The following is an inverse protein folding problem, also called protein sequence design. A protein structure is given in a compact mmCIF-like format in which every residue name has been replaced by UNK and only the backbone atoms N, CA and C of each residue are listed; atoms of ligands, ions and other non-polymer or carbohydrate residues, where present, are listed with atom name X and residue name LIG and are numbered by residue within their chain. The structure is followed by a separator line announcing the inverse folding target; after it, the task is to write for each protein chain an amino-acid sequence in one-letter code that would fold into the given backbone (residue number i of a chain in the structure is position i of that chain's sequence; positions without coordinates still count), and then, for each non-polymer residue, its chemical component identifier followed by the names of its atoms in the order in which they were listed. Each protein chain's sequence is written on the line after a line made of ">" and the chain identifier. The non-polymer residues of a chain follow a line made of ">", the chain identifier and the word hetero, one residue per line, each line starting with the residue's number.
data_IF_842425297626
#
_entry.id   IF_842425297626
#
_cell.length_a   1.000
_cell.length_b   1.000
_cell.length_c   1.000
_cell.angle_alpha   90.00
_cell.angle_beta   90.00
_cell.angle_gamma   90.00
#
_symmetry.space_group_name_H-M   'P 1'
#
loop_
_entity.id
_entity.type
_entity.pdbx_description
1 polymer ?
#
# COMPACT_ATOMS: atom_id res chain seq x y z
N UNK A 1 5.31 12.24 -14.17
CA UNK A 1 4.81 13.13 -13.62
C UNK A 1 6.09 14.56 -13.51
N UNK A 2 6.11 15.98 -14.08
CA UNK A 2 6.86 16.69 -13.96
C UNK A 2 6.12 17.60 -12.91
N UNK A 3 7.03 17.90 -12.07
CA UNK A 3 6.74 19.04 -10.96
C UNK A 3 6.64 20.49 -11.67
N UNK A 4 5.50 21.10 -11.31
CA UNK A 4 5.60 22.84 -11.30
C UNK A 4 6.52 23.16 -10.96
N UNK A 5 7.01 24.73 -11.13
CA UNK A 5 7.58 25.52 -10.10
C UNK A 5 7.64 26.33 -9.03
N UNK A 6 5.87 25.53 -8.74
CA UNK A 6 4.86 26.00 -7.63
C UNK A 6 5.76 24.95 -6.83
N UNK A 7 5.34 23.64 -7.18
CA UNK A 7 5.87 22.66 -6.46
C UNK A 7 7.49 22.46 -6.10
N UNK A 8 8.36 22.99 -6.92
CA UNK A 8 9.81 22.93 -6.10
C UNK A 8 9.99 24.45 -5.07
N UNK A 9 9.43 25.12 -5.46
CA UNK A 9 9.09 26.26 -4.32
C UNK A 9 8.49 26.13 -3.16
N UNK A 10 7.16 25.09 -2.71
CA UNK A 10 7.06 24.70 -1.82
C UNK A 10 7.60 23.51 -1.15
N UNK A 11 8.74 22.87 -1.71
CA UNK A 11 9.90 21.79 -1.80
C UNK A 11 10.61 22.49 -1.28
N UNK A 12 11.91 22.86 -1.15
CA UNK A 12 12.42 23.98 -1.11
C UNK A 12 12.02 24.70 0.05
N UNK A 13 11.17 25.27 0.13
CA UNK A 13 10.54 25.83 1.56
C UNK A 13 10.28 25.10 2.78
N UNK A 14 9.71 24.12 2.38
CA UNK A 14 9.92 22.95 3.63
C UNK A 14 11.03 22.29 4.02
N UNK A 15 12.25 21.85 3.06
CA UNK A 15 13.42 22.18 3.53
C UNK A 15 14.17 22.70 4.14
N UNK A 16 13.84 24.02 3.91
CA UNK A 16 14.70 25.29 5.04
C UNK A 16 13.73 25.29 6.23
N UNK A 17 12.70 24.92 6.14
CA UNK A 17 11.87 24.79 7.33
C UNK A 17 12.27 24.34 8.50
N UNK A 18 13.08 22.73 7.65
CA UNK A 18 13.28 21.46 8.08
C UNK A 18 12.42 20.78 8.84
N UNK A 19 12.84 19.68 10.22
CA UNK A 19 11.86 18.80 11.03
C UNK A 19 11.66 18.30 9.86
N UNK A 20 9.74 17.38 10.42
CA UNK A 20 9.46 16.79 9.53
C UNK A 20 8.72 17.22 8.38
N UNK A 21 10.11 17.18 7.47
CA UNK A 21 9.81 17.87 6.12
C UNK A 21 8.49 17.36 4.99
N UNK A 22 8.23 15.91 5.40
CA UNK A 22 6.99 15.14 4.67
C UNK A 22 6.25 15.48 5.15
N UNK A 23 6.04 15.55 5.94
CA UNK A 23 4.13 15.90 7.12
C UNK A 23 4.35 17.99 7.08
N UNK A 24 5.29 18.27 6.51
CA UNK A 24 4.81 19.83 6.55
C UNK A 24 3.33 20.25 5.50
N UNK A 25 2.35 21.39 6.22
CA UNK A 25 1.51 21.39 5.40
C UNK A 25 1.44 22.11 4.02
N UNK A 26 2.67 23.16 3.79
CA UNK A 26 3.57 23.78 2.38
C UNK A 26 2.94 22.48 1.35
N UNK A 27 2.87 21.11 1.35
CA UNK A 27 3.43 20.00 0.53
C UNK A 27 1.66 19.59 0.17
N UNK A 28 0.85 19.92 0.97
CA UNK A 28 -0.82 19.24 0.80
C UNK A 28 -0.91 19.31 -0.30
N UNK A 29 -1.00 20.30 -1.02
CA UNK A 29 -1.05 20.44 -2.83
C UNK A 29 -0.13 19.90 -3.40
N UNK A 30 0.97 19.64 -3.58
CA UNK A 30 1.81 18.58 -4.05
C UNK A 30 1.22 17.16 -3.82
N UNK A 31 1.42 16.83 -2.87
CA UNK A 31 0.85 15.70 -2.04
C UNK A 31 -0.55 14.84 -3.29
N UNK A 32 -1.40 16.04 -3.05
CA UNK A 32 -3.42 15.92 -3.45
C UNK A 32 -2.74 15.87 -4.70
N UNK A 33 -1.52 16.23 -5.71
CA UNK A 33 -1.37 16.42 -6.98
C UNK A 33 -1.16 15.10 -7.48
N UNK A 34 -0.13 14.86 -6.69
CA UNK A 34 1.01 13.61 -6.93
C UNK A 34 0.06 12.19 -7.12
N UNK A 35 -0.48 11.95 -6.09
CA UNK A 35 -1.86 11.26 -5.69
C UNK A 35 -3.05 10.89 -6.71
N UNK A 36 -3.16 12.23 -7.13
CA UNK A 36 -3.82 11.95 -7.76
C UNK A 36 -3.82 11.42 -9.47
N UNK A 37 -2.27 11.96 -9.73
CA UNK A 37 -1.85 11.73 -10.79
C UNK A 37 -0.93 9.80 -10.89
N UNK A 38 -1.15 9.74 -9.81
CA UNK A 38 -0.02 8.54 -9.41
C UNK A 38 -1.66 7.07 -9.51
N UNK A 39 -2.91 7.69 -9.07
CA UNK A 39 -3.86 6.98 -9.10
C UNK A 39 -4.71 6.52 -10.60
N UNK A 40 -4.64 7.90 -11.32
CA UNK A 40 -4.54 8.17 -13.00
C UNK A 40 -3.67 6.94 -13.78
N UNK A 41 -2.60 6.76 -13.55
CA UNK A 41 -1.96 5.91 -14.04
C UNK A 41 -1.85 4.88 -13.95
N UNK A 42 -1.77 4.11 -12.84
CA UNK A 42 -2.49 3.41 -12.20
C UNK A 42 -3.31 2.61 -12.43
N UNK A 43 -4.61 3.21 -12.65
CA UNK A 43 -5.91 2.81 -12.93
C UNK A 43 -6.38 2.78 -11.54
N UNK A 44 -5.99 2.89 -10.82
CA UNK A 44 -6.62 2.99 -9.50
C UNK A 44 -5.80 1.79 -8.63
N UNK A 45 -4.74 1.34 -9.12
CA UNK A 45 -4.77 0.08 -8.27
C UNK A 45 -3.14 0.43 -7.60
N UNK A 46 -3.23 -0.31 -6.33
CA UNK A 46 -2.29 -0.74 -5.34
C UNK A 46 -1.03 -0.48 -6.15
N UNK A 47 0.20 -0.19 -5.92
CA UNK A 47 1.32 0.03 -6.85
C UNK A 47 2.20 -1.77 -6.20
N UNK A 48 1.50 -2.31 -5.40
CA UNK A 48 2.04 -3.74 -5.10
C UNK A 48 1.56 -4.98 -5.01
N UNK A 49 -0.17 -4.69 -4.64
CA UNK A 49 -0.45 -5.61 -4.54
C UNK A 49 -1.82 -5.79 -5.77
N UNK A 50 -1.84 -4.73 -6.29
CA UNK A 50 -2.88 -4.37 -7.86
C UNK A 50 -3.86 -4.60 -7.18
N UNK A 51 -4.36 -4.40 -5.94
CA UNK A 51 -5.90 -4.45 -5.58
C UNK A 51 -6.65 -2.68 -6.03
N UNK A 52 -7.99 -2.87 -6.42
CA UNK A 52 -8.26 -2.03 -6.82
C UNK A 52 -8.56 -1.43 -5.44
N UNK A 53 -8.49 0.63 -5.83
CA UNK A 53 -8.57 1.48 -4.61
C UNK A 53 -9.12 2.66 -4.99
N UNK A 54 -9.96 2.25 -5.94
CA UNK A 54 -10.77 3.71 -7.29
C UNK A 54 -12.03 4.65 -5.90
N UNK A 55 -12.59 3.51 -5.53
CA UNK A 55 -13.95 4.13 -4.46
C UNK A 55 -13.44 3.99 -2.74
N UNK A 56 -12.23 3.68 -2.80
CA UNK A 56 -11.89 3.91 -1.67
C UNK A 56 -11.67 5.39 -0.83
N UNK A 57 -11.63 5.24 0.79
CA UNK A 57 -11.32 6.68 1.08
C UNK A 57 -9.79 7.43 0.98
N UNK A 58 -10.07 8.70 0.72
CA UNK A 58 -8.60 8.78 0.63
C UNK A 58 -7.51 8.95 1.68
N UNK A 59 -7.94 8.27 2.74
CA UNK A 59 -6.91 7.65 4.23
C UNK A 59 -6.40 7.06 4.30
N UNK A 60 -7.22 5.82 3.50
CA UNK A 60 -6.81 4.22 3.32
C UNK A 60 -5.60 4.57 2.20
N UNK A 61 -5.26 4.76 1.26
CA UNK A 61 -4.43 5.33 0.10
C UNK A 61 -3.07 5.89 0.60
N UNK A 62 -1.92 5.63 0.36
CA UNK A 62 -0.80 6.17 0.69
C UNK A 62 0.10 6.67 -0.07
N UNK A 63 0.84 7.69 -0.50
CA UNK A 63 2.06 7.99 -1.21
C UNK A 63 3.40 7.25 -0.44
N UNK A 64 3.39 6.32 -1.52
CA UNK A 64 4.73 5.50 -1.25
C UNK A 64 6.01 5.85 -1.48
N UNK A 65 6.52 5.87 -0.44
CA UNK A 65 8.11 5.65 -0.69
C UNK A 65 9.11 4.48 -0.75
N UNK A 66 9.44 4.01 -2.05
CA UNK A 66 9.91 2.56 -2.16
C UNK A 66 10.53 2.42 -1.32
N UNK A 67 12.08 3.07 -1.22
CA UNK A 67 13.34 3.64 -0.29
C UNK A 67 12.45 4.13 0.47
N UNK A 68 12.59 3.60 1.90
CA UNK A 68 12.54 4.54 3.17
C UNK A 68 12.84 5.53 3.34
N UNK A 69 11.86 6.76 3.19
CA UNK A 69 12.64 7.99 3.47
C UNK A 69 13.48 8.25 4.92
N UNK A 70 13.26 7.58 5.99
CA UNK A 70 14.05 7.26 7.16
C UNK A 70 15.71 6.87 6.51
N UNK A 71 16.09 6.15 6.01
CA UNK A 71 17.43 6.02 5.47
C UNK A 71 17.61 6.59 4.39
N UNK A 72 17.17 6.95 3.06
CA UNK A 72 17.36 7.66 1.96
C UNK A 72 16.44 8.81 1.98
N UNK A 73 16.97 9.49 2.84
CA UNK A 73 16.39 11.20 2.72
C UNK A 73 16.66 11.76 1.63
N UNK A 74 17.40 11.95 0.86
CA UNK A 74 17.90 12.49 -0.45
C UNK A 74 16.68 12.06 -1.47
N UNK A 75 16.06 10.46 -1.32
CA UNK A 75 15.00 10.60 -2.54
C UNK A 75 13.54 10.89 -1.71
N UNK A 76 13.53 11.27 -1.28
CA UNK A 76 12.41 11.68 -0.37
C UNK A 76 11.42 12.03 -1.59
N UNK A 77 11.80 13.03 -2.65
CA UNK A 77 11.08 13.72 -3.76
C UNK A 77 11.46 13.50 -5.27
N UNK A 78 12.05 12.08 -4.56
CA UNK A 78 12.15 11.26 -6.21
C UNK A 78 11.10 10.75 -6.80
N UNK A 79 10.59 10.80 -7.90
CA UNK A 79 9.87 10.36 -8.26
C UNK A 79 9.80 9.80 -8.62
N UNK A 80 11.05 8.42 -9.21
CA UNK A 80 11.15 7.11 -9.25
C UNK A 80 10.54 6.78 -7.93
N UNK A 81 11.49 6.98 -7.06
CA UNK A 81 11.34 6.30 -5.47
C UNK A 81 9.89 6.60 -4.83
N UNK A 82 8.87 7.47 -5.55
CA UNK A 82 7.66 7.64 -5.24
C UNK A 82 6.64 6.45 -5.90
N UNK A 83 5.42 5.97 -5.10
CA UNK A 83 3.97 5.48 -5.72
C UNK A 83 3.03 5.88 -4.74
N UNK A 84 1.56 5.17 -5.65
CA UNK A 84 0.91 4.88 -4.97
C UNK A 84 0.51 3.36 -4.53
N UNK A 85 0.09 3.46 -2.89
CA UNK A 85 -0.07 2.38 -1.82
C UNK A 85 -1.28 1.98 -1.25
N UNK A 86 -1.97 0.97 -1.02
CA UNK A 86 -2.95 0.82 -0.20
C UNK A 86 -2.23 0.84 1.51
N UNK A 87 -2.97 1.29 2.52
CA UNK A 87 -2.11 1.36 3.47
C UNK A 87 -2.01 -0.06 4.29
N UNK A 88 -2.26 -1.33 3.64
CA UNK A 88 -2.11 -2.48 4.13
C UNK A 88 -0.32 -2.72 3.78
N UNK A 89 -0.33 -2.77 2.34
CA UNK A 89 1.04 -3.01 1.63
C UNK A 89 2.31 -2.16 2.59
N UNK A 90 1.67 -0.57 2.38
CA UNK A 90 2.86 0.25 3.27
C UNK A 90 3.09 0.25 4.84
N UNK A 91 2.11 0.63 5.26
CA UNK A 91 1.83 0.27 6.69
C UNK A 91 1.86 -0.77 7.85
N UNK A 92 1.03 -1.64 7.43
CA UNK A 92 1.52 -2.84 7.75
C UNK A 92 2.47 -3.94 7.73
N UNK A 93 2.78 -3.83 6.02
CA UNK A 93 3.64 -5.16 5.90
C UNK A 93 5.39 -4.35 5.54
N UNK A 94 5.56 -3.36 4.55
CA UNK A 94 6.49 -2.65 4.45
C UNK A 94 6.75 -1.67 5.25
N UNK A 95 6.47 -0.51 5.80
CA UNK A 95 6.93 0.47 6.74
C UNK A 95 8.26 0.92 6.17
N UNK A 96 9.30 1.21 7.21
CA UNK A 96 10.43 0.97 6.71
C UNK A 96 11.12 -0.17 6.49
N UNK A 97 10.56 -1.26 6.14
CA UNK A 97 11.85 -2.12 5.69
C UNK A 97 12.22 -1.98 4.30
N UNK A 98 13.33 -2.24 4.21
CA UNK A 98 13.99 -2.53 2.55
C UNK A 98 14.94 -3.84 2.81
N UNK A 99 14.60 -4.88 3.22
CA UNK A 99 15.30 -6.17 3.53
C UNK A 99 14.96 -6.44 1.82
N UNK A 100 14.27 -5.98 0.76
CA UNK A 100 14.09 -6.20 -0.85
C UNK A 100 15.24 -5.97 -1.38
N UNK A 101 15.91 -4.77 -1.02
CA UNK A 101 17.41 -4.24 -1.58
C UNK A 101 18.57 -5.52 -1.46
N UNK A 102 19.00 -5.89 -2.68
CA UNK A 102 20.12 -6.85 -2.71
C UNK A 102 21.62 -6.20 -2.23
N UNK A 103 21.83 -5.38 -2.05
CA UNK A 103 22.99 -4.29 -1.86
C UNK A 103 22.38 -3.19 -1.22
N UNK A 104 21.80 -2.71 0.08
CA UNK A 104 22.25 -1.72 0.78
C UNK A 104 23.31 -0.64 0.27
N UNK A 105 24.70 -0.35 -0.14
CA UNK A 105 25.66 0.06 -0.91
C UNK A 105 25.28 0.92 -2.46
N UNK A 106 25.38 -0.41 -3.00
CA UNK A 106 25.10 0.16 -4.20
C UNK A 106 23.80 0.42 -4.50
N UNK A 107 22.83 0.08 -3.42
CA UNK A 107 21.06 0.76 -4.12
C UNK A 107 21.21 2.72 -3.54
N UNK A 108 22.05 3.12 -2.54
CA UNK A 108 22.41 4.82 -2.47
C UNK A 108 23.36 5.59 -3.65
N UNK A 109 23.76 4.71 -4.54
CA UNK A 109 24.48 5.25 -5.61
C UNK A 109 23.93 5.22 -6.93
N UNK A 110 23.02 3.72 -7.21
CA UNK A 110 22.03 3.31 -8.54
C UNK A 110 20.73 2.76 -8.15
N UNK A 111 19.87 3.85 -7.30
CA UNK A 111 18.35 3.52 -7.41
C UNK A 111 17.26 3.04 -8.49
N UNK A 112 18.33 3.61 -9.53
CA UNK A 112 17.33 3.27 -10.92
C UNK A 112 17.89 1.92 -11.70
N UNK A 113 18.87 1.21 -10.58
CA UNK A 113 18.49 -0.34 -11.46
C UNK A 113 18.17 -1.10 -10.97
N UNK A 114 17.07 -1.38 -11.27
CA UNK A 114 15.64 -2.35 -11.34
C UNK A 114 16.38 -3.19 -10.65
N UNK A 115 17.35 -4.18 -11.00
CA UNK A 115 17.84 -5.61 -10.29
C UNK A 115 18.62 -5.11 -9.02
N UNK A 116 18.94 -4.13 -8.37
CA UNK A 116 19.24 -3.98 -7.28
C UNK A 116 17.66 -4.50 -6.42
N UNK A 117 16.68 -4.04 -6.91
CA UNK A 117 15.27 -5.12 -5.82
C UNK A 117 14.97 -6.26 -6.24
N UNK A 118 14.57 -6.94 -5.11
CA UNK A 118 14.01 -8.25 -4.91
C UNK A 118 12.50 -8.40 -5.19
N UNK A 119 11.81 -7.17 -5.15
CA UNK A 119 10.16 -6.72 -5.46
C UNK A 119 10.62 -6.10 -6.98
N UNK A 120 9.18 -6.48 -7.29
CA UNK A 120 8.60 -5.99 -8.71
C UNK A 120 8.90 -4.49 -8.43
N UNK A 121 9.76 -3.51 -8.79
CA UNK A 121 10.01 -1.84 -8.57
C UNK A 121 8.74 -1.42 -8.80
N UNK A 122 7.92 -0.82 -8.55
CA UNK A 122 6.66 0.52 -8.78
C UNK A 122 6.48 0.64 -10.51
N UNK A 123 7.39 1.35 -10.30
CA UNK A 123 8.20 2.37 -11.54
C UNK A 123 8.98 2.22 -12.73
N UNK A 124 10.14 1.12 -12.15
CA UNK A 124 10.78 0.34 -13.03
C UNK A 124 11.11 -1.02 -13.70
N UNK A 125 9.70 -1.78 -13.08
CA UNK A 125 9.53 -2.91 -13.78
C UNK A 125 7.77 -3.08 -14.33
N UNK A 126 7.66 -3.42 -15.20
CA UNK A 126 6.62 -3.95 -16.01
C UNK A 126 5.90 -5.46 -14.94
N UNK A 127 5.26 -4.42 -14.24
CA UNK A 127 4.78 -5.43 -12.98
C UNK A 127 4.33 -6.76 -13.69
N UNK A 128 3.55 -6.60 -14.87
CA UNK A 128 2.67 -8.09 -14.98
C UNK A 128 3.26 -8.92 -16.06
N UNK A 129 4.71 -8.73 -16.13
CA UNK A 129 6.04 -9.54 -16.80
C UNK A 129 6.34 -10.47 -15.78
N UNK A 130 6.00 -10.28 -14.45
CA UNK A 130 6.47 -10.63 -13.44
C UNK A 130 5.25 -11.84 -12.26
N UNK A 131 3.91 -11.24 -12.52
CA UNK A 131 2.49 -11.48 -11.72
C UNK A 131 1.40 -11.07 -12.24
N UNK A 132 0.48 -11.85 -12.61
CA UNK A 132 -0.35 -11.51 -12.91
C UNK A 132 -1.72 -11.68 -11.68
N UNK A 133 -2.53 -10.43 -11.92
CA UNK A 133 -3.92 -10.47 -10.91
C UNK A 133 -5.03 -10.73 -11.88
N UNK A 134 -6.05 -11.32 -11.06
CA UNK A 134 -7.27 -12.39 -11.58
C UNK A 134 -8.10 -11.77 -10.50
N UNK A 135 -9.42 -11.32 -10.76
CA UNK A 135 -10.31 -10.76 -9.83
C UNK A 135 -11.73 -11.34 -10.30
N UNK A 136 -12.59 -12.19 -10.07
CA UNK A 136 -14.06 -12.49 -10.44
C UNK A 136 -14.80 -12.25 -9.46
N UNK A 137 -15.99 -11.82 -9.47
CA UNK A 137 -17.17 -11.32 -8.57
C UNK A 137 -18.40 -11.56 -9.25
N UNK A 138 -19.01 -12.84 -8.42
CA UNK A 138 -20.42 -12.78 -9.00
C UNK A 138 -20.84 -12.70 -7.87
N UNK A 139 -22.49 -11.83 -7.98
CA UNK A 139 -22.62 -11.67 -6.14
C UNK A 139 -22.06 -11.90 -5.26
N UNK A 140 -22.33 -12.54 -4.42
CA UNK A 140 -21.05 -13.12 -3.48
C UNK A 140 -19.94 -13.73 -3.39
N UNK A 141 -19.95 -14.40 -4.72
CA UNK A 141 -18.78 -15.17 -4.61
C UNK A 141 -17.71 -14.46 -5.22
N UNK A 142 -16.68 -14.48 -4.48
CA UNK A 142 -15.37 -14.20 -5.02
C UNK A 142 -14.42 -14.70 -5.51
N UNK A 143 -13.42 -14.55 -6.66
CA UNK A 143 -12.40 -15.19 -6.57
C UNK A 143 -11.11 -14.23 -6.94
N UNK A 144 -9.66 -14.78 -6.17
CA UNK A 144 -9.10 -13.52 -5.67
C UNK A 144 -7.50 -14.43 -6.55
N UNK A 145 -7.10 -14.60 -7.20
CA UNK A 145 -5.65 -14.96 -7.64
C UNK A 145 -4.38 -14.25 -8.13
N UNK A 146 -3.34 -14.37 -7.67
CA UNK A 146 -2.27 -13.97 -8.14
C UNK A 146 -1.60 -15.20 -8.49
N UNK A 147 -1.06 -15.12 -9.70
CA UNK A 147 0.21 -16.09 -10.41
C UNK A 147 1.56 -15.52 -10.96
N UNK A 148 2.41 -15.90 -10.34
CA UNK A 148 3.72 -15.75 -10.79
C UNK A 148 3.87 -16.00 -12.35
N UNK A 149 4.42 -15.76 -12.76
CA UNK A 149 4.56 -15.62 -14.81
C UNK A 149 6.27 -16.25 -15.22
N UNK A 150 6.07 -17.26 -15.48
CA UNK A 150 7.20 -17.89 -15.50
C UNK A 150 7.79 -18.24 -14.29
N UNK A 151 9.44 -18.33 -14.16
CA UNK A 151 10.29 -18.37 -12.92
C UNK A 151 10.17 -16.82 -12.94
N UNK A 152 9.95 -15.85 -12.73
CA UNK A 152 10.43 -14.63 -11.90
C UNK A 152 10.09 -14.50 -10.98
N UNK A 153 11.62 -14.47 -10.43
CA UNK A 153 12.31 -14.37 -8.84
C UNK A 153 11.46 -13.30 -8.27
N UNK A 154 11.10 -12.27 -9.33
CA UNK A 154 10.82 -10.79 -8.71
C UNK A 154 9.03 -10.77 -8.20
N UNK A 155 8.82 -11.48 -9.31
CA UNK A 155 7.27 -11.87 -8.84
C UNK A 155 7.09 -12.94 -7.49
N UNK A 156 7.73 -13.79 -7.32
CA UNK A 156 7.72 -14.87 -6.62
C UNK A 156 8.19 -14.28 -4.92
N UNK A 157 9.18 -13.33 -4.95
CA UNK A 157 9.79 -12.50 -3.86
C UNK A 157 8.59 -11.52 -3.34
N UNK A 158 7.75 -10.57 -4.29
CA UNK A 158 6.68 -9.90 -4.21
C UNK A 158 5.65 -10.38 -3.87
N UNK A 159 5.31 -11.80 -4.31
CA UNK A 159 3.98 -12.43 -3.91
C UNK A 159 3.98 -13.00 -2.13
N UNK A 160 5.20 -13.04 -2.10
CA UNK A 160 5.50 -13.64 -0.85
C UNK A 160 5.53 -12.41 0.08
N UNK A 161 6.27 -11.36 0.11
CA UNK A 161 6.82 -10.26 0.79
C UNK A 161 5.30 -9.20 1.14
N UNK A 162 4.82 -9.13 0.15
CA UNK A 162 3.56 -8.60 0.22
C UNK A 162 1.85 -9.02 0.64
N UNK A 163 2.46 -10.27 1.00
CA UNK A 163 1.53 -11.88 1.61
C UNK A 163 0.18 -11.63 0.78
N UNK A 164 0.77 -11.90 -0.51
CA UNK A 164 -0.70 -11.69 -1.63
C UNK A 164 -1.37 -12.60 -1.67
N UNK A 165 -0.98 -13.77 -1.44
CA UNK A 165 -1.55 -15.13 -0.60
C UNK A 165 -2.86 -15.13 0.52
N UNK A 166 -2.75 -13.59 1.17
CA UNK A 166 -3.81 -13.84 2.10
C UNK A 166 -5.10 -12.64 1.82
N UNK A 167 -4.99 -12.17 0.29
CA UNK A 167 -6.05 -11.68 -0.57
C UNK A 167 -6.46 -12.97 -1.05
N UNK A 168 -5.86 -13.74 -1.32
CA UNK A 168 -6.51 -14.99 -2.60
C UNK A 168 -7.75 -15.82 -1.48
N UNK A 169 -8.66 -15.26 -2.27
CA UNK A 169 -10.03 -15.90 -1.40
C UNK A 169 -10.71 -17.03 -2.62
N UNK A 170 -10.04 -18.05 -2.09
CA UNK A 170 -10.45 -19.59 -2.85
C UNK A 170 -11.41 -20.30 -2.69
N UNK A 171 -12.59 -20.13 -3.05
CA UNK A 171 -14.54 -20.71 -2.95
C UNK A 171 -14.14 -22.06 -2.53
N UNK A 172 -12.60 -22.69 -2.84
CA UNK A 172 -12.01 -24.40 -2.14
C UNK A 172 -12.73 -24.73 -0.97
N UNK A 173 -12.63 -23.63 0.13
CA UNK A 173 -13.60 -23.24 1.41
C UNK A 173 -14.82 -23.63 1.50
N UNK A 174 -15.74 -22.84 0.48
CA UNK A 174 -16.85 -22.96 0.48
C UNK A 174 -17.71 -24.29 -0.04
N UNK A 175 -17.03 -25.00 -1.23
CA UNK A 175 -17.77 -25.81 -2.18
C UNK A 175 -17.26 -26.96 -1.51
N UNK A 176 -16.28 -27.29 -0.31
CA UNK A 176 -16.07 -27.86 0.59
C UNK A 176 -16.77 -28.39 1.71
N UNK A 177 -17.54 -27.11 1.97
CA UNK A 177 -18.90 -27.25 3.01
C UNK A 177 -18.13 -26.62 4.33
N UNK A 178 -16.52 -26.49 4.18
CA UNK A 178 -15.94 -25.97 5.54
C UNK A 178 -16.26 -24.53 5.93
N UNK A 179 -17.35 -24.35 6.76
CA UNK A 179 -18.07 -23.18 7.51
C UNK A 179 -16.35 -22.70 8.23
N UNK A 180 -15.86 -21.79 7.77
CA UNK A 180 -15.01 -20.90 8.65
C UNK A 180 -16.23 -19.93 9.60
N UNK A 181 -16.47 -20.46 10.37
CA UNK A 181 -16.91 -19.85 11.72
C UNK A 181 -15.76 -19.05 11.98
N UNK A 182 -16.44 -17.38 11.42
CA UNK A 182 -16.14 -16.53 12.84
C UNK A 182 -16.33 -16.65 14.00
N UNK A 183 -15.64 -17.26 15.41
CA UNK A 183 -16.06 -17.29 16.25
C UNK A 183 -16.20 -16.26 16.99
N UNK A 184 -15.64 -15.01 16.68
CA UNK A 184 -16.41 -13.68 17.14
C UNK A 184 -17.71 -13.35 17.26
N UNK A 185 -18.51 -13.96 15.84
CA UNK A 185 -19.72 -12.99 16.24
C UNK A 185 -20.49 -13.89 17.04
N UNK A 186 -20.16 -14.87 17.96
CA UNK A 186 -21.10 -15.37 18.97
C UNK A 186 -20.79 -14.59 20.11
N UNK A 187 -20.10 -13.70 19.80
CA UNK A 187 -19.54 -13.17 21.56
C UNK A 187 -19.58 -11.65 22.26
N UNK A 188 -20.91 -11.14 21.61
CA UNK A 188 -21.19 -10.14 22.40
C UNK A 188 -23.00 -10.25 22.68
N UNK A 189 -23.28 -11.44 23.86
CA UNK A 189 -24.08 -11.76 24.50
C UNK A 189 -25.32 -10.06 24.39
N UNK A 190 -26.25 -10.31 24.27
CA UNK A 190 -27.44 -9.44 24.14
C UNK A 190 -27.29 -8.31 25.69
N UNK A 191 -27.08 -9.18 27.15
CA UNK A 191 -26.53 -8.32 28.15
C UNK A 191 -25.44 -7.53 28.26
N UNK A 192 -24.33 -8.15 27.51
CA UNK A 192 -23.49 -7.33 27.47
C UNK A 192 -23.11 -5.97 26.90
N UNK A 193 -24.32 -6.26 25.68
CA UNK A 193 -24.39 -4.60 24.57
C UNK A 193 -25.32 -3.69 25.66
N UNK A 194 -26.31 -4.57 26.76
CA UNK A 194 -27.10 -3.78 27.12
C UNK A 194 -26.18 -2.54 28.40
N UNK A 195 -25.63 -3.64 29.33
CA UNK A 195 -24.91 -3.32 30.00
C UNK A 195 -23.63 -1.86 29.35
N UNK A 196 -23.35 -1.77 27.98
CA UNK A 196 -22.38 -1.26 27.76
C UNK A 196 -23.38 0.21 27.25
N UNK A 197 -24.78 0.15 26.69
CA UNK A 197 -26.31 0.95 26.60
C UNK A 197 -25.77 2.20 28.00
N UNK A 198 -26.34 1.11 29.24
CA UNK A 198 -26.53 1.94 30.50
C UNK A 198 -25.22 2.38 30.96
N UNK A 199 -23.78 1.83 30.72
CA UNK A 199 -22.91 3.00 31.25
C UNK A 199 -22.69 4.29 30.07
N UNK A 200 -23.24 4.05 28.70
CA UNK A 200 -22.93 5.48 28.15
C UNK A 200 -24.12 6.32 28.38
N UNK A 201 -25.38 5.90 28.76
CA UNK A 201 -26.20 6.28 29.00
C UNK A 201 -26.16 7.31 30.51
N UNK A 202 -25.11 6.65 31.62
CA UNK A 202 -24.81 7.48 32.43
C UNK A 202 -23.71 8.50 32.53
N UNK A 203 -22.91 8.48 31.51
CA UNK A 203 -21.85 9.64 31.14
C UNK A 203 -22.78 10.61 30.46
N UNK A 204 -23.80 10.44 29.49
CA UNK A 204 -24.30 11.50 29.27
C UNK A 204 -25.58 12.07 30.21
N UNK A 205 -25.63 11.77 31.77
CA UNK A 205 -26.23 12.45 32.46
C UNK A 205 -25.45 13.07 33.95
N UNK A 206 -23.83 13.38 33.33
CA UNK A 206 -23.24 14.27 34.11
C UNK A 206 -22.82 15.47 33.12
#
# INVERSE_FOLDING_TARGET
>A
MKFTEDDFKNIKKAIDEGGKIWENKILLSFKKKFKSYYRSISNDQCCYCKRDIKAEFKMVIDIEHILPKSEFVDLMFDVINLSVSCKRCNMNIKKEDYSFVKDSKLIKENHLDKDLYKIIHPNLDSYFDHLNYNVEIVNELKIVKYRVVGESEKGDFTYKYFKLFEFEIDLMNHAQGIVVRDELSELIDFDTAKEIKELLNKLKAK
#
